data_IF_839748747896
#
_entry.id   IF_839748747896
#
_cell.length_a   1.000
_cell.length_b   1.000
_cell.length_c   1.000
_cell.angle_alpha   90.00
_cell.angle_beta   90.00
_cell.angle_gamma   90.00
#
_symmetry.space_group_name_H-M   'P 1'
#
loop_
_entity.id
_entity.type
_entity.pdbx_description
1 polymer ?
#
# COMPACT_ATOMS: atom_id res chain seq x y z
N UNK A 1 16.79 -42.85 11.47
CA UNK A 1 16.10 -41.71 11.91
C UNK A 1 16.89 -40.33 12.14
N UNK A 2 18.02 -40.33 12.61
CA UNK A 2 18.97 -39.40 12.88
C UNK A 2 19.36 -38.45 12.06
N UNK A 3 19.69 -39.24 10.58
CA UNK A 3 19.56 -38.57 9.37
C UNK A 3 18.59 -38.13 9.43
N UNK A 4 17.65 -38.58 8.85
CA UNK A 4 16.19 -37.92 8.42
C UNK A 4 15.56 -37.03 9.25
N UNK A 5 16.01 -36.66 10.62
CA UNK A 5 15.83 -35.57 11.29
C UNK A 5 16.69 -34.50 11.24
N UNK A 6 17.87 -34.93 11.12
CA UNK A 6 19.10 -33.43 10.65
C UNK A 6 18.37 -33.07 9.01
N UNK A 7 18.06 -34.12 8.33
CA UNK A 7 17.80 -33.52 6.42
C UNK A 7 16.24 -32.74 6.80
N UNK A 8 15.54 -32.85 7.92
CA UNK A 8 14.00 -32.43 7.69
C UNK A 8 14.22 -31.20 8.49
N UNK A 9 14.78 -31.24 9.61
CA UNK A 9 15.95 -29.58 10.41
C UNK A 9 16.34 -29.05 9.52
N UNK A 10 17.14 -29.18 8.88
CA UNK A 10 18.15 -28.48 7.51
C UNK A 10 17.15 -27.72 6.52
N UNK A 11 15.97 -28.58 5.89
CA UNK A 11 14.99 -28.13 5.27
C UNK A 11 14.27 -27.03 5.95
N UNK A 12 13.58 -27.18 7.02
CA UNK A 12 12.88 -26.11 7.47
C UNK A 12 13.41 -24.98 7.72
N UNK A 13 15.29 -25.08 8.32
CA UNK A 13 16.25 -23.38 8.64
C UNK A 13 15.74 -22.96 6.99
N UNK A 14 16.40 -24.11 5.91
CA UNK A 14 16.25 -23.10 4.46
C UNK A 14 15.40 -22.66 4.45
N UNK A 15 13.91 -22.99 4.72
CA UNK A 15 13.02 -22.40 4.11
C UNK A 15 12.36 -20.73 4.92
N UNK A 16 13.33 -21.15 6.02
CA UNK A 16 13.23 -20.12 7.09
C UNK A 16 13.79 -18.82 6.41
N UNK A 17 14.64 -19.27 6.21
CA UNK A 17 15.99 -17.84 5.41
C UNK A 17 15.08 -17.28 4.60
N UNK A 18 14.40 -18.11 3.45
CA UNK A 18 14.03 -17.11 2.20
C UNK A 18 12.77 -16.19 2.46
N UNK A 19 11.72 -16.86 3.71
CA UNK A 19 10.91 -16.67 4.46
C UNK A 19 11.08 -15.00 4.85
N UNK A 20 11.86 -14.56 5.41
CA UNK A 20 12.31 -13.30 6.14
C UNK A 20 11.66 -11.98 5.73
N UNK A 21 12.27 -12.07 4.17
CA UNK A 21 12.19 -10.60 3.45
C UNK A 21 10.86 -10.74 3.17
N UNK A 22 9.70 -12.06 2.86
CA UNK A 22 8.22 -11.53 2.60
C UNK A 22 7.35 -11.33 3.77
N UNK A 23 8.16 -11.57 5.22
CA UNK A 23 7.22 -11.65 6.35
C UNK A 23 7.70 -9.85 6.71
N UNK A 24 8.61 -9.15 6.28
CA UNK A 24 8.71 -7.99 6.99
C UNK A 24 7.72 -7.19 6.08
N UNK A 25 7.74 -7.64 4.64
CA UNK A 25 6.54 -6.99 3.50
C UNK A 25 5.68 -7.71 4.33
N UNK A 26 4.84 -8.60 4.57
CA UNK A 26 3.78 -8.06 4.69
C UNK A 26 3.25 -7.38 5.96
N UNK A 27 4.38 -7.60 6.84
CA UNK A 27 3.81 -7.43 8.81
C UNK A 27 4.19 -5.44 8.18
N UNK A 28 4.65 -5.18 7.19
CA UNK A 28 4.61 -3.60 7.01
C UNK A 28 3.57 -3.06 5.72
N UNK A 29 3.10 -3.89 5.09
CA UNK A 29 1.85 -4.00 4.67
C UNK A 29 0.26 -3.93 5.14
N UNK A 30 0.58 -4.98 6.14
CA UNK A 30 -0.14 -4.90 7.67
C UNK A 30 -0.91 -3.84 8.50
N UNK A 31 0.64 -3.71 8.88
CA UNK A 31 0.58 -2.39 9.59
C UNK A 31 0.21 -1.20 9.29
N UNK A 32 0.83 -0.77 7.86
CA UNK A 32 0.00 0.60 7.25
C UNK A 32 -1.07 0.77 6.69
N UNK A 33 -1.77 -0.61 6.51
CA UNK A 33 -3.16 -0.78 6.30
C UNK A 33 -3.86 -0.01 7.86
N UNK A 34 -3.50 -0.80 8.61
CA UNK A 34 -4.13 -0.90 9.71
C UNK A 34 -4.27 0.20 10.75
N UNK A 35 -2.95 1.19 9.95
CA UNK A 35 -2.72 2.53 10.83
C UNK A 35 -3.72 3.76 10.12
N UNK A 36 -3.86 3.17 8.56
CA UNK A 36 -4.49 4.22 8.35
C UNK A 36 -5.98 3.91 8.35
N UNK A 37 -6.22 2.66 8.35
CA UNK A 37 -8.02 2.48 8.71
C UNK A 37 -8.73 2.64 10.02
N UNK A 38 -7.43 2.61 11.11
CA UNK A 38 -7.89 2.56 12.47
C UNK A 38 -7.86 4.84 12.98
N UNK A 39 -7.07 5.35 11.72
CA UNK A 39 -7.19 6.90 12.00
C UNK A 39 -8.23 7.41 11.16
N UNK A 40 -9.31 6.37 10.24
CA UNK A 40 -10.12 7.46 9.59
C UNK A 40 -11.29 8.20 10.32
N UNK A 41 -11.44 9.40 10.29
CA UNK A 41 -12.42 10.21 10.89
C UNK A 41 -13.97 10.01 9.50
N UNK A 42 -14.84 10.46 10.09
CA UNK A 42 -16.32 10.65 9.22
C UNK A 42 -15.92 12.25 8.74
N UNK A 43 -16.47 12.42 7.69
CA UNK A 43 -16.48 13.52 6.79
C UNK A 43 -17.23 15.11 7.40
N UNK A 44 -18.83 14.11 7.87
CA UNK A 44 -19.36 14.83 8.36
C UNK A 44 -19.23 15.29 9.86
N UNK A 45 -18.84 14.78 10.63
CA UNK A 45 -18.25 15.08 12.10
C UNK A 45 -16.81 15.74 11.86
N UNK A 46 -15.89 15.84 10.73
CA UNK A 46 -14.97 16.41 10.55
C UNK A 46 -15.23 18.03 9.81
N UNK A 47 -16.68 18.53 9.56
CA UNK A 47 -17.00 19.52 8.77
C UNK A 47 -17.81 19.99 10.11
N UNK A 48 -18.53 19.17 11.29
CA UNK A 48 -18.93 20.12 12.61
C UNK A 48 -18.04 20.23 13.54
N UNK A 49 -17.03 19.61 13.56
CA UNK A 49 -15.89 20.44 14.41
C UNK A 49 -14.97 21.22 14.47
N UNK A 50 -15.10 22.61 15.52
CA UNK A 50 -14.99 23.69 15.54
C UNK A 50 -13.43 23.33 15.48
N UNK A 51 -12.75 22.80 15.91
CA UNK A 51 -11.51 22.33 16.67
C UNK A 51 -10.49 21.87 15.05
N UNK A 52 -11.25 21.15 14.27
CA UNK A 52 -10.45 21.15 12.81
C UNK A 52 -10.18 22.70 12.06
N UNK A 53 -8.98 22.82 11.34
CA UNK A 53 -8.58 23.91 10.64
C UNK A 53 -9.76 24.22 9.69
N UNK A 54 -10.09 25.53 9.89
CA UNK A 54 -11.26 26.10 8.65
C UNK A 54 -11.39 25.81 7.26
N UNK A 55 -9.83 25.69 6.65
CA UNK A 55 -9.46 25.25 5.61
C UNK A 55 -10.09 23.79 5.08
N UNK A 56 -9.40 22.86 5.91
CA UNK A 56 -9.78 21.55 5.78
C UNK A 56 -11.15 21.14 5.59
N UNK A 57 -12.45 21.68 6.61
CA UNK A 57 -13.56 21.96 6.89
C UNK A 57 -14.23 21.97 5.60
N UNK A 58 -13.63 22.98 4.64
CA UNK A 58 -13.85 24.12 3.56
C UNK A 58 -13.88 22.95 2.50
N UNK A 59 -12.42 22.05 2.55
CA UNK A 59 -12.52 21.46 1.38
C UNK A 59 -13.50 19.98 1.82
N UNK A 60 -13.69 19.54 2.65
CA UNK A 60 -14.47 18.33 2.83
C UNK A 60 -16.11 18.75 2.99
N UNK A 61 -16.38 19.86 3.17
CA UNK A 61 -17.73 20.49 2.78
C UNK A 61 -17.61 20.71 1.23
N UNK A 62 -16.75 20.85 0.73
CA UNK A 62 -17.09 20.98 -1.00
C UNK A 62 -16.92 19.42 -1.83
N UNK A 63 -16.10 18.31 -0.70
CA UNK A 63 -16.28 16.92 -1.34
C UNK A 63 -17.24 16.21 -1.12
N UNK A 64 -17.94 16.73 -0.06
CA UNK A 64 -19.02 16.27 0.31
C UNK A 64 -20.36 16.78 -0.89
N UNK A 65 -20.42 18.04 -0.95
CA UNK A 65 -20.93 18.94 -2.24
C UNK A 65 -21.23 17.99 -3.29
N UNK A 66 -20.15 17.39 -4.19
CA UNK A 66 -19.57 17.69 -5.04
C UNK A 66 -20.26 15.68 -5.09
N UNK A 67 -19.87 15.03 -4.12
CA UNK A 67 -20.51 13.70 -3.87
C UNK A 67 -22.15 13.72 -4.41
N UNK A 68 -22.45 14.46 -3.68
CA UNK A 68 -24.05 14.28 -3.33
C UNK A 68 -24.52 15.13 -4.98
N UNK A 69 -24.21 15.91 -5.66
CA UNK A 69 -24.33 16.34 -6.84
C UNK A 69 -24.11 14.97 -8.01
N UNK A 70 -22.73 14.16 -7.83
CA UNK A 70 -22.75 13.04 -8.62
C UNK A 70 -23.19 11.80 -7.97
N UNK A 71 -24.32 11.74 -7.10
CA UNK A 71 -25.04 10.83 -6.85
C UNK A 71 -26.64 11.27 -7.38
N UNK A 72 -27.05 12.68 -7.36
CA UNK A 72 -28.57 13.24 -7.27
C UNK A 72 -28.51 13.22 -9.00
N UNK A 73 -27.10 13.87 -9.85
CA UNK A 73 -27.53 14.64 -11.06
C UNK A 73 -26.70 13.97 -11.97
N UNK A 74 -25.61 12.80 -11.63
CA UNK A 74 -25.01 11.90 -12.23
C UNK A 74 -25.27 10.53 -12.34
N UNK A 75 -26.36 10.52 -11.67
CA UNK A 75 -27.02 8.69 -11.16
C UNK A 75 -25.49 7.70 -10.74
N UNK A 76 -24.79 8.61 -10.18
CA UNK A 76 -23.26 7.58 -9.40
C UNK A 76 -24.07 6.85 -8.60
N UNK A 77 -23.88 5.45 -8.20
CA UNK A 77 -24.25 4.85 -6.99
C UNK A 77 -24.16 5.88 -5.68
N UNK A 78 -25.20 5.53 -4.62
CA UNK A 78 -24.48 6.30 -2.99
C UNK A 78 -23.59 5.02 -2.67
N UNK A 79 -22.66 5.13 -2.58
CA UNK A 79 -21.73 3.85 -1.83
C UNK A 79 -21.01 4.47 -0.38
N UNK A 80 -20.25 4.29 0.09
CA UNK A 80 -19.10 4.32 0.65
C UNK A 80 -18.01 5.38 0.53
N UNK A 81 -18.06 5.48 -0.66
CA UNK A 81 -16.45 6.04 -1.50
C UNK A 81 -17.07 8.19 -0.93
N UNK A 82 -15.54 8.37 -0.52
CA UNK A 82 -15.44 9.87 -0.53
C UNK A 82 -16.50 10.25 1.52
N UNK A 83 -16.77 9.45 1.91
CA UNK A 83 -17.42 9.30 3.01
C UNK A 83 -16.52 9.62 4.80
N UNK A 84 -15.47 9.40 4.55
CA UNK A 84 -14.19 9.38 5.65
C UNK A 84 -12.74 9.65 4.77
N UNK A 85 -12.67 10.42 6.21
CA UNK A 85 -11.18 11.39 5.57
C UNK A 85 -10.20 10.30 6.91
N UNK A 86 -8.42 10.38 6.07
CA UNK A 86 -7.31 10.11 6.90
C UNK A 86 -6.49 11.12 6.94
N UNK A 87 -5.70 12.22 7.50
CA UNK A 87 -4.81 12.64 7.81
C UNK A 87 -3.22 11.39 7.78
N UNK A 88 -2.77 10.89 6.72
CA UNK A 88 -1.38 10.49 6.59
C UNK A 88 -0.66 10.83 7.20
N UNK A 89 -0.15 11.94 7.58
CA UNK A 89 0.41 12.91 8.22
C UNK A 89 2.04 12.62 7.14
N UNK A 90 2.33 11.91 6.01
CA UNK A 90 3.29 11.81 4.48
C UNK A 90 3.12 11.99 3.60
N UNK A 91 4.26 12.68 2.62
CA UNK A 91 4.05 13.31 1.73
C UNK A 91 3.02 12.07 1.04
N UNK A 92 2.87 10.67 0.63
CA UNK A 92 1.95 9.62 -0.30
C UNK A 92 1.88 8.61 0.88
N UNK A 93 0.28 8.54 0.20
CA UNK A 93 -0.17 6.82 1.29
C UNK A 93 0.53 5.70 1.11
N UNK A 94 1.42 5.60 -0.20
CA UNK A 94 2.56 4.59 -0.34
C UNK A 94 3.55 4.70 -1.67
N UNK A 95 4.00 3.77 -1.52
CA UNK A 95 5.39 3.77 -2.70
C UNK A 95 5.01 2.80 -3.86
N UNK A 96 5.06 2.54 -4.79
CA UNK A 96 4.97 1.80 -5.79
C UNK A 96 6.23 1.70 -6.83
N UNK A 97 7.04 -0.05 -6.45
CA UNK A 97 7.84 0.21 -7.57
C UNK A 97 8.02 -1.11 -8.30
N UNK A 98 7.95 -0.89 -9.74
CA UNK A 98 8.19 -1.55 -10.51
C UNK A 98 9.20 -1.93 -10.98
N UNK A 99 9.79 -3.16 -11.51
CA UNK A 99 11.31 -3.23 -12.67
C UNK A 99 10.74 -4.21 -13.70
N UNK A 100 11.72 -4.13 -14.79
CA UNK A 100 11.97 -4.86 -15.61
C UNK A 100 13.68 -5.18 -15.91
N UNK A 101 13.88 -6.53 -16.80
CA UNK A 101 14.71 -6.93 -16.93
C UNK A 101 15.34 -5.55 -18.22
N UNK A 102 16.63 -5.30 -18.26
CA UNK A 102 17.13 -4.23 -19.20
C UNK A 102 16.61 -4.34 -20.36
N UNK A 103 16.37 -3.03 -21.13
CA UNK A 103 15.66 -3.43 -22.43
C UNK A 103 14.62 -3.78 -22.66
N UNK A 104 13.81 -4.38 -21.85
CA UNK A 104 12.43 -4.85 -21.82
C UNK A 104 11.01 -3.97 -21.09
N UNK A 105 10.13 -4.46 -21.74
CA UNK A 105 8.71 -3.74 -21.62
C UNK A 105 7.94 -4.55 -20.71
N UNK A 106 8.51 -6.09 -20.36
CA UNK A 106 7.99 -6.63 -19.93
C UNK A 106 8.02 -7.02 -18.09
N UNK A 107 7.46 -6.19 -17.15
CA UNK A 107 7.37 -6.19 -16.02
C UNK A 107 7.42 -7.58 -15.04
N UNK A 108 8.62 -6.96 -14.41
CA UNK A 108 8.79 -8.50 -13.16
C UNK A 108 7.16 -8.53 -12.61
N UNK A 109 6.39 -9.71 -12.44
CA UNK A 109 5.02 -9.45 -11.68
C UNK A 109 5.57 -10.45 -9.92
N UNK A 110 4.89 -10.26 -9.44
CA UNK A 110 4.71 -10.17 -7.49
C UNK A 110 3.54 -10.56 -7.56
N UNK A 111 3.33 -12.33 -6.55
CA UNK A 111 2.04 -12.55 -7.08
C UNK A 111 2.00 -12.70 -5.14
N UNK A 112 0.81 -12.61 -5.32
CA UNK A 112 0.23 -12.96 -3.86
C UNK A 112 -0.87 -13.60 -4.13
N UNK A 113 -1.15 -14.53 -2.67
CA UNK A 113 -1.86 -15.70 -2.47
C UNK A 113 -3.51 -15.41 -2.72
N UNK A 114 -3.58 -14.17 -2.50
CA UNK A 114 -5.34 -13.82 -2.70
C UNK A 114 -5.54 -12.50 -3.77
N UNK A 115 -4.49 -12.10 -4.27
CA UNK A 115 -4.89 -11.25 -5.11
C UNK A 115 -4.03 -11.38 -6.66
N UNK A 116 -3.57 -12.34 -6.01
CA UNK A 116 -3.08 -12.97 -7.90
C UNK A 116 -1.17 -12.15 -8.35
N UNK A 117 -0.93 -12.10 -9.47
CA UNK A 117 0.16 -11.29 -9.68
C UNK A 117 0.03 -9.85 -10.03
N UNK A 118 0.55 -9.35 -9.57
CA UNK A 118 0.72 -7.90 -10.32
C UNK A 118 2.12 -7.02 -10.62
N UNK A 119 2.08 -6.25 -11.57
CA UNK A 119 3.25 -5.93 -12.23
C UNK A 119 4.35 -4.54 -11.28
N UNK A 120 3.27 -4.54 -10.38
CA UNK A 120 4.32 -3.57 -9.18
C UNK A 120 4.28 -3.90 -7.79
N UNK A 121 4.78 -3.41 -6.58
CA UNK A 121 4.98 -4.08 -5.43
C UNK A 121 5.14 -2.41 -4.59
N UNK A 122 3.65 -2.24 -3.93
CA UNK A 122 3.03 -1.03 -3.32
C UNK A 122 3.99 -1.45 -1.87
N UNK A 123 4.56 -0.35 -0.89
CA UNK A 123 4.94 -0.01 0.18
C UNK A 123 4.27 1.09 0.99
N UNK A 124 4.10 0.79 2.31
CA UNK A 124 3.84 1.85 3.11
C UNK A 124 5.08 2.75 3.63
N UNK A 125 6.45 2.04 3.89
CA UNK A 125 7.36 2.37 4.06
C UNK A 125 8.50 3.14 3.09
N UNK A 126 8.68 4.14 2.85
CA UNK A 126 9.28 4.57 1.90
C UNK A 126 11.04 4.20 1.82
N UNK A 127 11.70 3.45 3.00
CA UNK A 127 13.13 3.32 3.19
C UNK A 127 12.72 2.00 2.65
N UNK A 128 12.01 1.29 2.94
CA UNK A 128 11.37 -0.14 2.62
C UNK A 128 11.39 -0.52 1.07
N UNK A 129 10.59 0.54 0.50
CA UNK A 129 10.89 1.06 -0.93
C UNK A 129 12.18 1.35 -1.61
N UNK A 130 13.00 2.06 -1.15
CA UNK A 130 13.99 2.35 -1.70
C UNK A 130 14.74 1.23 -1.38
N UNK A 131 14.87 0.40 -0.75
CA UNK A 131 15.70 -0.55 -0.26
C UNK A 131 15.83 -1.54 -1.09
N UNK A 132 14.46 -1.98 -1.45
CA UNK A 132 13.74 -2.86 -2.54
C UNK A 132 14.36 -2.41 -3.97
N UNK A 133 13.69 -1.21 -4.27
CA UNK A 133 14.22 -0.48 -5.45
C UNK A 133 16.34 -0.88 -5.90
N UNK A 134 16.84 -0.27 -4.97
CA UNK A 134 18.49 -0.66 -4.95
C UNK A 134 19.17 -2.33 -5.14
N UNK A 135 18.16 -2.98 -3.88
CA UNK A 135 18.16 -4.35 -4.56
C UNK A 135 17.84 -5.03 -5.83
N UNK A 136 16.96 -4.59 -6.71
CA UNK A 136 16.31 -5.07 -8.01
C UNK A 136 17.58 -4.09 -9.13
N UNK A 137 17.43 -3.15 -9.06
CA UNK A 137 18.90 -2.69 -9.11
C UNK A 137 20.53 -3.26 -9.26
N UNK A 138 20.75 -3.87 -8.12
CA UNK A 138 21.48 -4.69 -8.36
C UNK A 138 21.81 -6.11 -8.87
N UNK A 139 20.52 -6.85 -8.98
CA UNK A 139 20.14 -7.77 -10.32
C UNK A 139 20.31 -7.88 -11.48
N UNK A 140 20.59 -5.87 -12.13
CA UNK A 140 20.68 -5.55 -13.36
C UNK A 140 18.92 -5.59 -13.81
N UNK A 141 18.31 -4.96 -13.43
CA UNK A 141 16.81 -4.42 -13.01
C UNK A 141 16.33 -3.38 -13.58
N UNK A 142 15.88 -2.47 -14.66
CA UNK A 142 15.62 -1.26 -14.83
C UNK A 142 14.26 -1.47 -13.64
N UNK A 143 14.59 0.12 -12.62
CA UNK A 143 13.34 -0.01 -11.59
C UNK A 143 13.14 1.72 -11.63
N UNK A 144 11.64 1.63 -11.56
CA UNK A 144 10.62 2.99 -11.46
C UNK A 144 10.20 2.48 -10.56
N UNK A 145 10.37 3.68 -9.38
CA UNK A 145 9.53 3.94 -7.72
C UNK A 145 8.76 5.13 -8.53
N UNK A 146 7.35 5.35 -7.95
CA UNK A 146 7.13 6.31 -7.72
C UNK A 146 5.56 6.50 -6.68
N UNK A 147 5.28 7.77 -6.12
CA UNK A 147 4.56 7.69 -5.24
C UNK A 147 2.95 7.31 -5.44
N UNK A 148 2.39 6.54 -4.90
CA UNK A 148 1.01 5.92 -5.01
C UNK A 148 -0.36 6.48 -4.28
N UNK A 149 -0.79 7.59 -4.16
CA UNK A 149 -2.18 8.31 -3.38
C UNK A 149 -1.67 9.60 -2.74
#
# INVERSE_FOLDING_TARGET
MRAFFRSVAAMVVMSGLAGCTSISYYAQSLKGHVEIMAARQDVEELIDDPSIPGTLRARMASASAIRQFAIDELALPDNNSYRSYVNVGRDAVTWAIFAAPEFSLTPRTWCFPVFGCVPYRGYFSKSSAIETAVELQRQGLDVYDTDAG
#
